data_IF_886411487637
#
_entry.id   IF_886411487637
#
_cell.length_a   1.000
_cell.length_b   1.000
_cell.length_c   1.000
_cell.angle_alpha   90.00
_cell.angle_beta   90.00
_cell.angle_gamma   90.00
#
_symmetry.space_group_name_H-M   'P 1'
#
loop_
_entity.id
_entity.type
_entity.pdbx_description
1 polymer ?
#
# COMPACT_ATOMS: atom_id res chain seq x y z
N UNK A 1 17.33 -3.21 14.46
CA UNK A 1 16.66 -2.62 13.02
C UNK A 1 16.38 -1.48 13.55
N UNK A 2 17.07 -0.17 12.88
CA UNK A 2 16.63 1.11 13.37
C UNK A 2 15.87 1.89 12.64
N UNK A 3 14.41 1.70 12.46
CA UNK A 3 13.13 2.30 11.47
C UNK A 3 13.25 4.23 11.90
N UNK A 4 13.22 4.59 10.72
CA UNK A 4 13.09 5.76 10.30
C UNK A 4 11.64 6.60 9.66
N UNK A 5 11.26 7.28 10.74
CA UNK A 5 10.47 8.17 9.78
C UNK A 5 11.01 8.79 8.39
N UNK A 6 10.94 8.84 7.48
CA UNK A 6 11.04 9.00 5.80
C UNK A 6 10.40 10.01 5.39
N UNK A 7 8.72 10.59 5.88
CA UNK A 7 7.83 12.02 5.75
C UNK A 7 7.04 11.95 6.77
N UNK A 8 6.17 12.58 6.60
CA UNK A 8 5.53 12.70 8.40
C UNK A 8 4.71 14.14 7.60
N UNK A 9 3.28 13.79 8.64
CA UNK A 9 2.25 15.04 8.53
C UNK A 9 1.45 14.65 9.53
N UNK A 10 1.29 15.85 10.50
CA UNK A 10 0.83 15.91 11.44
C UNK A 10 -0.77 16.45 11.80
N UNK A 11 -1.78 15.71 11.65
CA UNK A 11 -3.03 16.22 11.87
C UNK A 11 -3.37 17.09 13.49
N UNK A 12 -3.44 18.24 13.53
CA UNK A 12 -4.16 18.62 14.67
C UNK A 12 -5.68 19.36 15.07
N UNK A 13 -6.30 18.80 14.37
CA UNK A 13 -7.49 19.54 14.69
C UNK A 13 -8.41 18.73 15.42
N UNK A 14 -7.55 17.55 16.14
CA UNK A 14 -8.09 17.05 17.41
C UNK A 14 -7.52 17.65 18.44
N UNK A 15 -8.04 17.35 20.03
CA UNK A 15 -7.15 17.69 20.94
C UNK A 15 -6.15 17.12 21.52
N UNK A 16 -5.23 15.86 20.74
CA UNK A 16 -4.05 15.33 20.77
C UNK A 16 -3.49 15.67 19.24
N UNK A 17 -2.44 15.97 18.88
CA UNK A 17 -2.03 15.86 17.98
C UNK A 17 -2.20 14.29 16.93
N UNK A 18 -2.42 13.69 15.98
CA UNK A 18 -2.14 12.76 15.48
C UNK A 18 -1.43 12.62 14.10
N UNK A 19 -0.43 11.75 14.29
CA UNK A 19 0.76 11.74 13.36
C UNK A 19 0.83 10.76 12.29
N UNK A 20 0.59 11.08 11.14
CA UNK A 20 1.01 9.96 9.74
C UNK A 20 2.21 10.10 9.29
N UNK A 21 3.03 8.98 9.47
CA UNK A 21 4.42 8.73 9.16
C UNK A 21 5.10 7.33 7.96
N UNK A 22 5.10 8.17 7.24
CA UNK A 22 6.07 7.25 5.90
C UNK A 22 7.11 6.58 6.79
N UNK A 23 7.43 5.51 6.84
CA UNK A 23 8.55 4.80 7.57
C UNK A 23 9.67 4.23 6.18
N UNK A 24 11.04 4.18 6.51
CA UNK A 24 11.81 3.27 5.29
C UNK A 24 11.37 1.75 5.44
N UNK A 25 11.14 1.62 7.10
CA UNK A 25 10.47 -0.10 6.78
C UNK A 25 9.48 -0.29 8.08
N UNK A 26 8.79 -1.56 7.77
CA UNK A 26 7.65 -1.62 9.07
C UNK A 26 7.94 -3.23 9.78
N UNK A 27 8.84 -3.17 10.86
CA UNK A 27 8.76 -4.64 11.06
C UNK A 27 7.62 -5.23 11.16
N UNK A 28 7.70 -6.72 10.73
CA UNK A 28 6.49 -7.43 11.23
C UNK A 28 5.59 -7.84 12.55
N UNK A 29 4.87 -7.53 12.85
CA UNK A 29 4.05 -7.76 13.85
C UNK A 29 3.25 -9.65 14.08
N UNK A 30 4.32 -10.17 15.21
CA UNK A 30 4.65 -11.38 15.02
C UNK A 30 3.04 -11.49 16.64
N UNK A 31 2.35 -12.52 16.07
CA UNK A 31 1.50 -12.86 17.68
C UNK A 31 1.84 -14.07 18.35
N UNK A 32 1.26 -13.97 19.62
CA UNK A 32 1.43 -15.05 20.53
C UNK A 32 -0.40 -14.87 20.96
N UNK A 33 -0.79 -16.21 21.74
CA UNK A 33 -2.02 -16.28 22.58
C UNK A 33 -1.69 -16.37 23.74
N UNK A 34 -2.30 -15.46 24.40
CA UNK A 34 -2.19 -14.95 25.70
C UNK A 34 -3.85 -15.64 26.44
N UNK A 35 -4.27 -16.64 27.07
CA UNK A 35 -5.84 -16.66 26.89
C UNK A 35 -6.11 -16.98 26.19
N UNK A 36 -7.41 -16.31 25.84
CA UNK A 36 -8.08 -16.56 24.39
C UNK A 36 -7.77 -15.21 23.32
N UNK A 37 -6.51 -14.86 23.79
CA UNK A 37 -6.36 -13.17 22.76
C UNK A 37 -5.34 -13.23 21.96
N UNK A 38 -5.69 -13.01 20.86
CA UNK A 38 -4.12 -12.59 20.23
C UNK A 38 -3.63 -11.27 20.42
N UNK A 39 -1.79 -11.23 20.62
CA UNK A 39 -1.33 -10.27 21.06
C UNK A 39 -0.22 -10.12 20.45
N UNK A 40 -0.16 -9.05 20.05
CA UNK A 40 1.39 -8.96 18.19
C UNK A 40 2.16 -7.80 19.50
N UNK A 41 3.44 -8.23 18.67
CA UNK A 41 4.16 -7.05 18.91
C UNK A 41 5.20 -7.51 17.66
N UNK A 42 5.72 -6.16 17.63
CA UNK A 42 7.67 -6.05 16.40
C UNK A 42 8.49 -5.68 17.83
N UNK A 43 9.41 -5.89 17.75
CA UNK A 43 10.57 -5.72 18.17
C UNK A 43 11.71 -5.22 17.66
N UNK A 44 12.17 -4.29 18.26
CA UNK A 44 14.03 -4.25 17.66
C UNK A 44 14.51 -5.10 17.95
N UNK A 45 16.26 -4.51 18.00
CA UNK A 45 17.37 -5.69 18.15
C UNK A 45 17.92 -5.87 19.39
N UNK A 46 17.23 -4.94 20.00
CA UNK A 46 17.35 -5.25 21.88
C UNK A 46 16.10 -6.09 22.79
N UNK A 47 14.85 -6.44 21.81
CA UNK A 47 13.68 -6.89 22.47
C UNK A 47 12.76 -6.00 23.01
N UNK A 48 13.38 -4.81 22.24
CA UNK A 48 12.05 -3.92 23.13
C UNK A 48 10.95 -3.76 22.25
N UNK A 49 9.96 -3.73 22.39
CA UNK A 49 8.46 -3.85 21.86
C UNK A 49 8.39 -2.38 21.22
N UNK A 50 8.19 -2.34 19.81
CA UNK A 50 8.23 -0.88 19.25
C UNK A 50 6.81 -0.73 18.47
N UNK A 51 6.34 -1.73 18.28
CA UNK A 51 4.47 -2.05 18.27
C UNK A 51 3.89 -3.10 18.88
N UNK A 52 2.45 -2.65 19.05
CA UNK A 52 1.95 -3.27 19.85
C UNK A 52 0.52 -3.63 19.16
N UNK A 53 -0.18 -5.16 19.33
CA UNK A 53 -1.33 -4.94 18.50
C UNK A 53 -1.99 -6.17 19.73
N UNK A 54 -3.61 -6.26 20.06
CA UNK A 54 -4.41 -6.66 20.85
C UNK A 54 -5.92 -7.08 20.16
N UNK A 55 -5.81 -8.12 19.57
CA UNK A 55 -6.71 -9.06 19.50
C UNK A 55 -7.62 -9.59 20.37
N UNK A 56 -8.22 -8.97 20.99
CA UNK A 56 -9.71 -9.36 21.87
C UNK A 56 -10.65 -10.14 20.91
N UNK A 57 -10.92 -11.22 21.74
CA UNK A 57 -12.04 -12.20 21.60
C UNK A 57 -13.13 -11.34 21.99
N UNK A 58 -14.56 -11.10 21.25
CA UNK A 58 -15.64 -11.02 21.74
C UNK A 58 -16.97 -11.94 20.68
N UNK A 59 -17.75 -12.56 21.75
CA UNK A 59 -19.02 -13.32 21.26
C UNK A 59 -19.79 -12.71 19.96
N UNK A 60 -19.69 -11.62 19.61
CA UNK A 60 -20.31 -11.15 18.79
C UNK A 60 -19.07 -11.16 17.05
N UNK A 61 -20.53 -11.44 16.36
CA UNK A 61 -19.41 -11.36 15.04
C UNK A 61 -19.15 -10.48 13.81
N UNK A 62 -18.55 -10.95 12.75
CA UNK A 62 -18.79 -10.12 11.41
C UNK A 62 -17.18 -8.50 12.27
N UNK A 63 -16.12 -8.65 12.88
CA UNK A 63 -14.98 -8.14 13.05
C UNK A 63 -14.65 -8.14 11.72
N UNK A 64 -14.22 -6.62 11.18
CA UNK A 64 -13.58 -6.95 9.98
C UNK A 64 -14.08 -7.02 9.07
N UNK A 65 -15.49 -6.63 9.11
CA UNK A 65 -16.52 -6.54 8.01
C UNK A 65 -16.68 -8.35 7.87
N UNK A 66 -16.11 -9.00 8.37
CA UNK A 66 -16.34 -10.60 8.22
C UNK A 66 -14.64 -10.94 7.28
N UNK A 67 -14.06 -10.28 7.27
CA UNK A 67 -12.94 -10.90 6.14
C UNK A 67 -12.40 -12.32 7.36
N UNK A 68 -11.82 -13.09 6.83
CA UNK A 68 -10.64 -13.94 7.52
C UNK A 68 -9.34 -13.22 7.65
N UNK A 69 -8.58 -12.93 8.84
CA UNK A 69 -7.35 -12.32 9.00
C UNK A 69 -6.36 -13.52 8.80
N UNK A 70 -5.20 -13.55 8.35
CA UNK A 70 -3.95 -14.28 8.64
C UNK A 70 -2.80 -13.91 9.30
N UNK A 71 -2.72 -14.52 10.75
CA UNK A 71 -1.38 -13.99 11.96
C UNK A 71 -0.45 -14.72 11.65
N UNK A 72 0.41 -14.14 11.93
CA UNK A 72 2.01 -14.62 11.49
C UNK A 72 2.19 -14.58 13.12
N UNK A 73 2.36 -16.41 13.85
CA UNK A 73 2.65 -16.56 14.97
C UNK A 73 3.87 -16.27 15.50
N UNK A 74 4.71 -16.15 16.92
CA UNK A 74 6.04 -15.95 16.92
C UNK A 74 6.53 -17.32 16.84
N UNK A 75 5.52 -18.09 17.28
CA UNK A 75 6.90 -19.70 17.30
C UNK A 75 6.44 -20.39 15.63
N UNK A 76 6.36 -19.41 14.35
CA UNK A 76 6.72 -19.88 13.11
C UNK A 76 5.31 -20.01 12.37
N UNK A 77 4.29 -20.19 13.13
CA UNK A 77 2.87 -20.94 12.86
C UNK A 77 2.31 -19.62 11.74
N UNK A 78 1.51 -20.46 11.17
CA UNK A 78 0.09 -19.16 10.71
C UNK A 78 -1.30 -19.31 11.02
N UNK A 79 -1.96 -18.67 11.66
CA UNK A 79 -2.92 -18.80 12.53
C UNK A 79 -4.19 -17.73 11.48
N UNK A 80 -5.25 -18.85 10.92
CA UNK A 80 -6.58 -17.79 10.14
C UNK A 80 -7.61 -17.36 11.91
N UNK A 81 -8.07 -16.46 11.96
CA UNK A 81 -9.07 -15.92 12.66
C UNK A 81 -10.25 -15.23 11.96
N UNK A 82 -11.53 -15.44 12.40
CA UNK A 82 -12.00 -14.39 11.57
C UNK A 82 -13.88 -13.93 12.34
N UNK A 83 -14.15 -13.11 12.25
CA UNK A 83 -15.38 -12.66 12.42
C UNK A 83 -15.65 -12.21 14.42
N UNK A 84 -14.93 -13.11 15.35
CA UNK A 84 -15.07 -13.15 16.33
C UNK A 84 -13.79 -11.85 17.13
N UNK A 85 -12.72 -11.50 16.52
CA UNK A 85 -11.23 -10.76 17.02
C UNK A 85 -11.42 -9.27 16.31
N UNK A 86 -11.63 -8.69 17.89
CA UNK A 86 -11.85 -7.17 17.34
C UNK A 86 -10.23 -6.49 17.68
N UNK A 87 -9.82 -5.30 17.45
CA UNK A 87 -8.76 -4.55 17.27
C UNK A 87 -9.28 -3.97 18.99
N UNK A 88 -8.92 -3.95 20.04
CA UNK A 88 -8.66 -3.81 21.00
C UNK A 88 -6.96 -2.82 21.65
N UNK A 89 -6.86 -2.42 20.49
CA UNK A 89 -5.15 -1.11 20.45
C UNK A 89 -4.38 -2.18 21.23
N UNK A 90 -3.82 -1.39 21.85
CA UNK A 90 -2.30 -2.07 22.39
C UNK A 90 -2.60 -3.20 23.28
N UNK A 91 -1.91 -3.94 23.78
CA UNK A 91 -1.60 -4.86 25.07
C UNK A 91 -1.24 -4.07 26.57
N UNK A 92 -1.82 -3.51 27.07
CA UNK A 92 -1.30 -3.17 27.85
C UNK A 92 -0.35 -2.89 29.28
N UNK A 93 0.08 -4.65 28.85
CA UNK A 93 1.30 -5.39 29.38
C UNK A 93 2.87 -4.85 28.82
N UNK A 94 2.71 -4.63 27.59
CA UNK A 94 3.47 -4.22 27.03
C UNK A 94 4.11 -2.77 27.13
N UNK A 95 3.51 -2.41 27.60
CA UNK A 95 3.98 -0.39 28.57
C UNK A 95 2.86 0.26 27.78
N UNK A 96 3.32 1.93 27.33
CA UNK A 96 2.81 3.17 26.97
C UNK A 96 2.74 3.43 25.71
N UNK A 97 1.59 3.35 24.68
CA UNK A 97 1.54 3.66 23.32
C UNK A 97 1.13 4.62 22.82
N UNK A 98 1.08 5.22 21.64
CA UNK A 98 0.04 6.20 20.93
C UNK A 98 -0.58 5.11 19.65
N UNK A 99 -1.60 6.13 19.08
CA UNK A 99 -2.25 5.62 17.72
C UNK A 99 -1.31 6.42 16.59
N UNK A 100 -0.80 5.86 15.85
CA UNK A 100 -0.17 6.55 14.38
C UNK A 100 -0.71 5.99 13.59
N UNK A 101 -0.91 6.90 11.99
CA UNK A 101 -0.90 6.18 10.98
C UNK A 101 0.83 6.27 10.30
N UNK A 102 0.60 4.97 10.05
CA UNK A 102 1.96 4.15 9.59
C UNK A 102 1.82 3.72 8.01
N UNK A 103 2.75 4.39 7.10
CA UNK A 103 3.00 3.07 5.65
C UNK A 103 4.12 3.31 5.30
N UNK A 104 4.95 2.13 4.34
CA UNK A 104 5.87 2.69 3.85
C UNK A 104 5.81 3.49 2.47
N UNK A 105 6.95 3.08 1.68
CA UNK A 105 6.75 3.64 0.20
C UNK A 105 5.83 3.33 -0.52
N UNK A 106 6.00 1.62 -0.72
CA UNK A 106 5.43 0.80 -0.93
C UNK A 106 3.70 1.06 -0.67
N UNK A 107 3.82 0.43 0.58
CA UNK A 107 2.42 0.73 0.81
C UNK A 107 1.65 1.80 0.40
N UNK A 108 1.72 3.03 0.85
CA UNK A 108 1.41 4.47 0.18
C UNK A 108 0.93 4.53 -0.95
N UNK A 109 2.09 4.17 -1.75
CA UNK A 109 1.95 3.65 -3.21
C UNK A 109 0.91 3.10 -4.05
N UNK A 110 0.29 2.53 -3.10
CA UNK A 110 -0.35 1.13 -3.63
C UNK A 110 -2.02 2.20 -3.56
N UNK A 111 -2.34 2.23 -2.28
CA UNK A 111 -3.49 3.10 -1.92
C UNK A 111 -4.15 4.28 -1.59
N UNK A 112 -2.46 4.84 -1.02
CA UNK A 112 -2.42 6.17 -0.51
C UNK A 112 -3.33 5.90 0.90
N UNK A 113 -3.35 5.04 1.61
CA UNK A 113 -3.96 5.10 3.06
C UNK A 113 -2.87 4.85 4.01
N UNK A 114 -2.83 4.89 5.18
CA UNK A 114 -1.57 4.72 6.33
C UNK A 114 -3.02 3.67 7.21
N UNK A 115 -2.18 2.70 7.27
CA UNK A 115 -2.68 1.93 8.71
C UNK A 115 -2.52 2.34 9.60
N UNK A 116 -3.57 1.91 10.59
CA UNK A 116 -3.74 2.38 12.02
C UNK A 116 -2.58 1.32 12.70
N UNK A 117 -1.14 2.35 13.98
CA UNK A 117 -0.07 1.33 14.13
C UNK A 117 -0.56 1.82 15.70
N UNK A 118 0.16 1.22 16.57
CA UNK A 118 -0.16 1.59 18.14
C UNK A 118 1.51 1.53 18.57
N UNK A 119 2.17 2.00 18.37
CA UNK A 119 3.37 2.62 18.82
C UNK A 119 4.08 3.02 20.30
N UNK A 120 5.13 2.60 20.49
CA UNK A 120 5.58 2.81 21.92
C UNK A 120 6.31 3.60 21.96
N UNK A 121 5.64 4.57 23.14
CA UNK A 121 6.13 6.13 23.12
C UNK A 121 7.37 6.98 22.91
N UNK A 122 8.19 6.29 24.10
CA UNK A 122 9.56 6.15 23.80
C UNK A 122 10.13 6.01 22.58
N UNK A 123 9.71 4.81 22.31
CA UNK A 123 10.75 4.31 20.84
C UNK A 123 10.23 5.79 19.87
N UNK A 124 9.20 5.91 19.81
CA UNK A 124 8.44 6.87 19.25
C UNK A 124 8.62 8.24 19.16
N UNK A 125 9.17 8.92 20.66
CA UNK A 125 9.87 10.18 20.68
C UNK A 125 11.39 10.08 20.39
N UNK A 126 12.04 9.06 20.19
CA UNK A 126 13.63 9.05 19.82
C UNK A 126 12.95 9.28 18.33
N UNK A 127 12.45 8.79 17.57
CA UNK A 127 12.32 8.38 16.33
C UNK A 127 12.02 10.04 15.86
N UNK A 128 11.37 10.57 16.76
CA UNK A 128 10.85 12.13 16.14
C UNK A 128 12.17 12.89 16.27
N UNK A 129 12.57 12.47 17.82
CA UNK A 129 13.83 13.66 17.77
C UNK A 129 14.40 13.18 16.79
N UNK A 130 15.04 12.11 16.09
CA UNK A 130 15.80 11.81 14.93
C UNK A 130 15.15 12.75 13.31
N UNK A 131 13.47 12.79 13.20
CA UNK A 131 13.26 13.31 11.99
C UNK A 131 12.95 15.00 12.34
N UNK A 132 13.07 15.58 13.30
CA UNK A 132 12.98 16.63 13.38
C UNK A 132 14.24 17.76 13.55
N UNK A 133 15.42 16.30 13.53
CA UNK A 133 17.11 17.24 13.41
C UNK A 133 17.56 17.16 11.88
N UNK A 134 16.84 16.40 11.11
CA UNK A 134 17.00 16.26 9.76
C UNK A 134 16.08 17.22 8.58
N UNK A 135 14.86 16.85 9.10
CA UNK A 135 13.18 17.36 8.02
C UNK A 135 12.18 17.84 8.64
N UNK A 136 11.71 18.66 7.85
CA UNK A 136 9.79 19.20 8.41
C UNK A 136 9.01 18.55 8.05
N UNK A 137 8.03 19.02 8.47
CA UNK A 137 6.81 18.61 8.51
C UNK A 137 6.15 18.60 7.17
N UNK A 138 5.54 18.18 6.73
CA UNK A 138 4.73 18.23 4.79
C UNK A 138 3.13 18.29 5.07
N UNK A 139 2.70 19.25 4.10
CA UNK A 139 1.08 18.61 4.05
C UNK A 139 0.74 16.93 3.44
N UNK A 140 -0.21 16.83 3.85
CA UNK A 140 -0.65 15.19 3.44
C UNK A 140 -0.67 15.29 1.55
N UNK A 141 -0.88 16.35 0.93
CA UNK A 141 -0.99 16.23 -0.50
C UNK A 141 0.86 16.43 -0.91
N UNK A 142 1.27 16.96 -0.62
CA UNK A 142 2.93 17.32 -0.58
C UNK A 142 3.50 15.25 -0.38
N UNK A 143 3.08 14.25 0.37
CA UNK A 143 3.83 13.17 0.79
C UNK A 143 3.21 12.50 -0.10
N UNK A 144 2.01 12.96 -0.45
CA UNK A 144 0.94 12.02 -1.76
C UNK A 144 2.15 12.18 -3.21
N UNK A 145 2.02 13.60 -3.80
CA UNK A 145 2.20 13.92 -4.74
C UNK A 145 3.80 12.80 -4.66
N UNK A 146 4.90 13.04 -3.85
CA UNK A 146 6.08 12.99 -3.79
C UNK A 146 6.12 11.39 -4.09
N UNK A 147 5.33 10.30 -3.41
CA UNK A 147 5.24 9.03 -3.02
C UNK A 147 5.28 8.28 -4.33
N UNK A 148 3.78 9.04 -5.41
CA UNK A 148 3.81 8.93 -6.61
C UNK A 148 4.79 9.23 -8.18
N UNK A 149 5.55 9.72 -7.42
CA UNK A 149 7.39 10.49 -8.29
C UNK A 149 7.80 9.47 -8.07
N UNK A 150 8.16 8.66 -7.09
CA UNK A 150 9.09 7.61 -6.35
C UNK A 150 8.43 6.08 -7.72
N UNK A 151 7.64 6.19 -8.20
CA UNK A 151 7.66 5.03 -9.03
C UNK A 151 8.71 4.38 -10.16
N UNK A 152 9.36 3.12 -9.84
CA UNK A 152 10.18 2.72 -10.86
C UNK A 152 8.98 2.56 -12.18
N UNK A 153 9.55 3.19 -13.61
CA UNK A 153 9.05 3.89 -14.46
C UNK A 153 8.76 2.40 -15.78
N UNK A 154 8.54 1.91 -15.89
CA UNK A 154 9.09 0.86 -17.57
C UNK A 154 8.69 1.83 -18.79
N UNK A 155 9.24 2.05 -20.35
CA UNK A 155 8.86 2.11 -21.03
C UNK A 155 7.76 1.37 -21.81
N UNK A 156 6.16 2.37 -22.02
CA UNK A 156 5.27 1.76 -22.91
C UNK A 156 6.17 0.83 -24.10
N UNK A 157 5.47 -0.33 -24.28
CA UNK A 157 6.03 -0.73 -25.24
C UNK A 157 4.93 -1.69 -25.75
N UNK A 158 4.54 -1.27 -27.90
CA UNK A 158 3.76 -2.45 -27.87
C UNK A 158 4.25 -2.29 -29.95
N UNK A 159 3.91 -3.88 -29.83
CA UNK A 159 4.54 -4.41 -31.39
C UNK A 159 6.34 -4.25 -31.46
N UNK A 160 7.06 -4.18 -30.29
CA UNK A 160 7.85 -3.98 -30.26
C UNK A 160 8.64 -2.23 -30.38
N UNK A 161 7.51 -1.60 -30.07
CA UNK A 161 7.97 -0.13 -30.56
C UNK A 161 7.72 0.46 -29.17
N UNK A 162 8.76 1.57 -28.60
CA UNK A 162 8.77 2.64 -27.93
C UNK A 162 7.76 3.59 -28.13
N UNK A 163 6.94 3.98 -27.23
CA UNK A 163 5.87 5.26 -27.06
C UNK A 163 6.22 6.33 -26.04
N UNK A 164 5.94 7.21 -25.78
CA UNK A 164 6.48 8.27 -25.44
C UNK A 164 5.53 8.07 -23.57
N UNK A 165 5.11 7.01 -23.99
CA UNK A 165 4.88 6.97 -22.13
C UNK A 165 5.41 5.78 -21.57
N UNK A 166 4.93 5.87 -20.08
CA UNK A 166 5.75 4.95 -19.18
C UNK A 166 4.69 4.23 -18.38
N UNK A 167 4.73 2.98 -17.75
CA UNK A 167 3.63 2.19 -16.90
C UNK A 167 4.73 1.57 -15.81
N UNK A 168 3.90 1.95 -14.21
CA UNK A 168 4.39 1.12 -13.38
C UNK A 168 4.30 0.00 -12.78
N UNK A 169 4.60 -0.87 -12.07
CA UNK A 169 4.14 -1.74 -11.78
C UNK A 169 2.96 -1.94 -11.33
N UNK A 170 2.07 -1.13 -10.80
CA UNK A 170 0.53 -1.42 -10.55
C UNK A 170 -0.26 -0.96 -11.53
N UNK A 171 0.27 -0.58 -12.98
CA UNK A 171 -0.60 -0.58 -14.18
C UNK A 171 -0.88 0.92 -14.00
N UNK A 172 -0.32 1.59 -13.17
CA UNK A 172 -0.49 3.32 -13.90
C UNK A 172 0.22 3.70 -14.80
N UNK A 173 -0.16 4.72 -15.78
CA UNK A 173 0.60 4.99 -16.74
C UNK A 173 0.80 6.61 -16.75
N UNK A 174 1.86 7.37 -17.23
CA UNK A 174 2.48 8.51 -17.25
C UNK A 174 2.99 8.84 -18.61
N UNK A 175 2.85 9.88 -19.31
CA UNK A 175 4.09 10.59 -20.03
C UNK A 175 5.28 10.65 -20.02
N UNK A 176 6.48 10.24 -20.52
CA UNK A 176 7.59 10.31 -20.35
C UNK A 176 8.62 11.34 -19.76
N UNK A 177 8.02 12.28 -20.09
CA UNK A 177 8.65 14.16 -20.45
C UNK A 177 8.55 14.79 -18.88
N UNK A 178 7.46 14.39 -18.27
CA UNK A 178 6.97 15.37 -17.13
C UNK A 178 6.52 14.38 -16.17
N UNK A 179 6.17 13.12 -16.33
CA UNK A 179 5.26 12.09 -15.20
C UNK A 179 3.75 12.45 -15.45
N UNK A 180 3.33 12.90 -16.05
CA UNK A 180 1.99 13.67 -16.08
C UNK A 180 1.59 12.32 -16.10
N UNK A 181 -0.03 11.78 -15.50
CA UNK A 181 -0.37 11.04 -15.30
C UNK A 181 -1.43 10.93 -16.81
N UNK A 182 -1.64 9.59 -17.16
CA UNK A 182 -2.57 9.03 -18.32
C UNK A 182 -3.55 7.60 -17.77
N UNK A 183 -4.90 7.72 -18.15
CA UNK A 183 -5.48 6.97 -18.12
C UNK A 183 -6.11 6.09 -19.51
N UNK A 184 -5.31 5.51 -19.94
CA UNK A 184 -5.19 4.96 -21.09
C UNK A 184 -6.18 3.62 -21.11
N UNK A 185 -6.25 2.85 -19.77
CA UNK A 185 -7.07 1.73 -19.67
C UNK A 185 -8.95 1.90 -20.06
N UNK A 186 -9.23 1.21 -20.68
CA UNK A 186 -10.69 1.53 -21.16
C UNK A 186 -11.05 -0.43 -20.94
N UNK A 187 -11.91 -0.13 -19.92
CA UNK A 187 -12.97 -1.58 -19.45
C UNK A 187 -14.68 -1.58 -20.32
N UNK A 188 -14.20 -2.72 -21.62
CA UNK A 188 -15.36 -2.24 -22.02
C UNK A 188 -16.18 -4.10 -21.70
N UNK A 189 -17.86 -4.38 -21.74
CA UNK A 189 -18.25 -4.83 -22.06
C UNK A 189 -18.81 -5.20 -23.29
N UNK A 190 -18.66 -6.68 -23.98
CA UNK A 190 -19.35 -7.16 -25.46
C UNK A 190 -20.24 -7.90 -24.92
N UNK A 191 -21.42 -8.38 -25.60
CA UNK A 191 -22.63 -9.38 -25.61
C UNK A 191 -21.64 -9.95 -26.96
N UNK A 192 -21.98 -11.38 -27.32
CA UNK A 192 -21.85 -12.23 -28.66
C UNK A 192 -22.48 -13.34 -28.02
N UNK A 193 -23.86 -13.46 -29.04
CA UNK A 193 -24.92 -14.78 -28.54
C UNK A 193 -25.26 -14.80 -27.14
N UNK A 194 -25.24 -14.03 -26.69
CA UNK A 194 -25.90 -13.67 -25.38
C UNK A 194 -24.86 -14.31 -24.19
N UNK A 195 -23.69 -14.41 -24.70
CA UNK A 195 -22.37 -14.08 -23.69
C UNK A 195 -21.87 -13.43 -23.05
N UNK A 196 -21.88 -12.51 -21.98
CA UNK A 196 -21.18 -11.81 -21.68
C UNK A 196 -19.53 -11.62 -21.60
N UNK A 197 -19.05 -10.69 -21.83
CA UNK A 197 -17.22 -10.62 -22.52
C UNK A 197 -16.84 -9.58 -21.76
N UNK A 198 -15.89 -9.36 -20.62
CA UNK A 198 -15.29 -8.09 -20.44
C UNK A 198 -14.13 -8.21 -21.01
N UNK A 199 -13.20 -6.76 -21.94
CA UNK A 199 -12.43 -6.96 -22.18
C UNK A 199 -11.80 -5.46 -21.60
N UNK A 200 -10.42 -5.82 -21.23
CA UNK A 200 -9.49 -4.45 -20.87
C UNK A 200 -8.55 -3.49 -21.87
N UNK A 201 -8.75 -3.03 -22.08
CA UNK A 201 -7.99 -2.30 -23.75
C UNK A 201 -6.93 -1.14 -23.56
N UNK A 202 -5.72 -0.97 -23.64
CA UNK A 202 -5.39 0.27 -24.13
C UNK A 202 -5.83 1.03 -25.03
N UNK A 203 -6.46 1.90 -24.63
CA UNK A 203 -6.55 3.31 -25.59
C UNK A 203 -6.34 4.43 -25.63
N UNK A 204 -5.34 5.42 -26.60
CA UNK A 204 -4.62 6.68 -26.13
C UNK A 204 -4.52 7.19 -27.75
N UNK A 205 -4.91 8.38 -27.41
CA UNK A 205 -4.97 8.96 -29.00
C UNK A 205 -3.51 10.15 -28.32
N UNK A 206 -2.54 10.38 -29.47
CA UNK A 206 -1.77 11.48 -29.12
C UNK A 206 -1.24 11.54 -30.75
N UNK A 207 -0.48 12.90 -30.47
CA UNK A 207 -0.16 13.87 -31.44
C UNK A 207 1.09 13.47 -32.09
N UNK A 208 1.89 12.64 -32.86
CA UNK A 208 3.69 12.56 -32.43
C UNK A 208 4.35 13.64 -33.02
N UNK A 209 3.96 15.05 -33.51
CA UNK A 209 4.10 15.90 -33.87
C UNK A 209 3.48 16.38 -35.76
N UNK A 210 3.46 14.88 -36.47
CA UNK A 210 2.61 14.73 -37.48
C UNK A 210 1.73 14.81 -37.95
N UNK A 211 0.88 13.87 -37.16
CA UNK A 211 -0.79 13.61 -37.10
C UNK A 211 -1.09 13.00 -35.45
N UNK A 212 -2.37 13.32 -35.50
CA UNK A 212 -2.93 12.46 -34.87
C UNK A 212 -3.16 10.78 -35.02
N UNK A 213 -2.28 9.73 -33.68
CA UNK A 213 -2.53 8.26 -33.75
C UNK A 213 -3.44 7.84 -32.80
N UNK A 214 -3.92 6.97 -33.08
CA UNK A 214 -4.99 6.48 -32.25
C UNK A 214 -4.46 4.93 -32.08
N UNK A 215 -3.83 4.80 -31.05
CA UNK A 215 -3.54 3.25 -30.54
C UNK A 215 -5.17 2.69 -29.77
N UNK A 216 -4.92 1.29 -30.04
CA UNK A 216 -5.77 0.36 -29.38
C UNK A 216 -5.07 -1.21 -29.45
N UNK A 217 -5.18 -1.46 -28.06
CA UNK A 217 -4.86 -2.73 -28.00
C UNK A 217 -5.42 -3.59 -26.68
N UNK A 218 -5.19 -5.19 -26.62
CA UNK A 218 -5.62 -5.68 -25.47
C UNK A 218 -4.42 -5.16 -24.32
N UNK A 219 -4.98 -4.42 -23.02
CA UNK A 219 -4.52 -4.29 -22.04
C UNK A 219 -2.87 -5.13 -21.75
N UNK A 220 -2.89 -6.06 -21.69
CA UNK A 220 -2.52 -7.23 -21.39
C UNK A 220 -1.51 -7.35 -21.92
N UNK A 221 -1.79 -7.16 -23.56
CA UNK A 221 -0.39 -7.73 -24.38
C UNK A 221 0.63 -6.07 -24.12
N UNK A 222 -0.10 -5.06 -23.82
CA UNK A 222 0.53 -3.68 -24.03
C UNK A 222 1.50 -3.90 -22.45
N UNK A 223 0.78 -4.67 -21.50
CA UNK A 223 1.74 -4.48 -20.17
C UNK A 223 2.89 -5.87 -20.22
N UNK A 224 2.26 -6.68 -20.51
CA UNK A 224 3.54 -8.34 -20.73
C UNK A 224 4.70 -8.02 -21.82
N UNK A 225 4.53 -7.18 -22.62
CA UNK A 225 5.66 -6.05 -23.78
C UNK A 225 6.19 -5.38 -22.57
N UNK A 226 5.83 -4.34 -21.97
CA UNK A 226 6.49 -3.36 -21.42
C UNK A 226 6.76 -3.77 -19.71
N UNK A 227 6.23 -4.66 -18.81
CA UNK A 227 6.69 -4.95 -17.63
C UNK A 227 7.80 -6.29 -17.61
N UNK A 228 8.60 -6.47 -17.18
CA UNK A 228 9.84 -7.27 -16.68
C UNK A 228 9.19 -8.25 -15.85
N UNK A 229 7.63 -8.33 -15.57
CA UNK A 229 7.02 -9.32 -14.61
C UNK A 229 6.76 -10.36 -15.21
N UNK A 230 5.84 -11.63 -14.86
CA UNK A 230 5.40 -12.77 -15.18
C UNK A 230 4.09 -12.27 -15.13
N UNK A 231 3.07 -13.17 -16.53
CA UNK A 231 1.69 -12.78 -16.40
C UNK A 231 1.00 -12.73 -15.68
N UNK A 232 0.80 -13.71 -14.27
CA UNK A 232 0.40 -14.05 -12.63
C UNK A 232 0.64 -12.74 -12.20
N UNK A 233 1.86 -12.09 -11.99
CA UNK A 233 2.18 -10.71 -11.28
C UNK A 233 1.55 -9.55 -12.22
N UNK A 234 1.38 -9.75 -13.06
CA UNK A 234 0.77 -8.46 -13.86
C UNK A 234 -1.04 -7.91 -13.26
N UNK A 235 -1.37 -9.53 -13.75
CA UNK A 235 -2.66 -9.55 -13.60
C UNK A 235 -2.76 -9.43 -12.36
N UNK A 236 -2.46 -9.80 -11.13
CA UNK A 236 -2.29 -9.47 -9.72
C UNK A 236 -2.30 -7.87 -9.30
N UNK A 237 -1.19 -7.20 -9.47
CA UNK A 237 -0.45 -5.97 -9.21
C UNK A 237 -1.27 -5.28 -10.48
N UNK A 238 -2.10 -5.39 -11.32
CA UNK A 238 -2.42 -3.95 -12.01
C UNK A 238 -4.28 -4.38 -11.90
N UNK A 239 -4.88 -5.46 -11.20
CA UNK A 239 -5.63 -5.44 -10.69
C UNK A 239 -6.69 -6.04 -12.37
N UNK A 240 -6.42 -6.65 -13.14
CA UNK A 240 -6.76 -7.25 -14.18
C UNK A 240 -7.83 -8.46 -14.28
N UNK A 241 -7.76 -9.07 -13.15
CA UNK A 241 -8.60 -10.45 -12.12
C UNK A 241 -10.31 -9.65 -12.48
N UNK A 242 -10.96 -8.81 -13.36
CA UNK A 242 -12.66 -9.37 -13.72
C UNK A 242 -13.32 -9.96 -13.60
N UNK A 243 -13.29 -10.29 -12.30
CA UNK A 243 -14.29 -11.77 -11.97
C UNK A 243 -15.52 -10.86 -12.23
#
# INVERSE_FOLDING_TARGET
MNIKIVKMYVNRNWSEPHYYCMFDEIPEITYEKIGCNYVGSATDQDGNIIFSDYLGYDSWGKAFAGRELTLHMKDGTTQKIKNYWYDWGYYKKHGEFIDIGGGTLESLQRCYVYSGYNINKATFQKMLDDYYSREKEYEYYEIEEWSKLQYKWYPVVIDGERYPFMVNKYGDFARRENKERIYPRKNIVKYVRDKRFKLCLFEFEYNNGVRLLKIQRKLMDVLKESLPFEEKEIIENCKLNWK
#
